data_IF_632055883033
#
_entry.id   IF_632055883033
#
_cell.length_a   1.000
_cell.length_b   1.000
_cell.length_c   1.000
_cell.angle_alpha   90.00
_cell.angle_beta   90.00
_cell.angle_gamma   90.00
#
_symmetry.space_group_name_H-M   'P 1'
#
loop_
_entity.id
_entity.type
_entity.pdbx_description
1 polymer ?
#
# COMPACT_ATOMS: atom_id res chain seq x y z
N UNK A 1 -30.72 32.60 -19.27
CA UNK A 1 -31.00 31.97 -18.50
C UNK A 1 -30.10 30.99 -17.74
N UNK A 2 -29.22 31.16 -16.64
CA UNK A 2 -28.13 30.51 -16.27
C UNK A 2 -28.25 28.81 -15.53
N UNK A 3 -27.86 28.51 -16.50
CA UNK A 3 -27.80 26.89 -15.72
C UNK A 3 -26.64 27.32 -15.24
N UNK A 4 -26.85 27.06 -13.98
CA UNK A 4 -25.81 26.71 -12.58
C UNK A 4 -25.38 25.20 -13.02
N UNK A 5 -24.22 25.19 -13.25
CA UNK A 5 -23.10 23.75 -12.84
C UNK A 5 -23.79 23.51 -11.66
N UNK A 6 -23.82 22.60 -11.33
CA UNK A 6 -24.17 21.98 -9.90
C UNK A 6 -22.28 21.53 -9.66
N UNK A 7 -21.68 22.38 -9.14
CA UNK A 7 -20.22 22.35 -8.48
C UNK A 7 -20.55 20.81 -7.87
N UNK A 8 -19.93 19.43 -8.52
CA UNK A 8 -20.03 18.47 -7.56
C UNK A 8 -18.80 18.46 -6.56
N UNK A 9 -19.51 18.21 -5.72
CA UNK A 9 -19.03 18.60 -3.73
C UNK A 9 -18.01 18.17 -3.60
N UNK A 10 -16.66 18.36 -3.00
CA UNK A 10 -15.49 17.39 -2.58
C UNK A 10 -16.66 16.57 -1.68
N UNK A 11 -15.57 15.27 -1.79
CA UNK A 11 -15.79 14.35 -1.04
C UNK A 11 -15.65 14.76 0.22
N UNK A 12 -16.34 14.18 1.34
CA UNK A 12 -16.22 14.12 2.84
C UNK A 12 -15.21 12.72 3.50
N UNK A 13 -14.98 13.25 4.58
CA UNK A 13 -14.25 12.43 5.32
C UNK A 13 -14.06 10.88 5.11
N UNK A 14 -15.68 10.52 5.02
CA UNK A 14 -15.99 8.70 5.03
C UNK A 14 -15.45 7.76 3.83
N UNK A 15 -15.19 8.83 2.60
CA UNK A 15 -14.64 8.33 1.37
C UNK A 15 -13.49 7.83 1.22
N UNK A 16 -12.81 8.50 2.05
CA UNK A 16 -10.87 8.34 2.20
C UNK A 16 -11.25 7.03 2.76
N UNK A 17 -11.55 6.48 3.72
CA UNK A 17 -11.45 5.15 4.69
C UNK A 17 -12.23 4.29 3.40
N UNK A 18 -13.51 4.60 2.81
CA UNK A 18 -14.13 3.94 1.73
C UNK A 18 -13.02 2.93 0.83
N UNK A 19 -12.26 4.39 0.26
CA UNK A 19 -11.22 4.52 -0.38
C UNK A 19 -10.46 2.78 -0.46
N UNK A 20 -9.74 3.38 1.21
CA UNK A 20 -8.72 2.27 1.62
C UNK A 20 -9.01 1.09 1.69
N UNK A 21 -10.11 0.71 1.93
CA UNK A 21 -10.83 -0.67 2.51
C UNK A 21 -11.11 -1.27 0.87
N UNK A 22 -11.47 -0.28 -0.33
CA UNK A 22 -11.81 -0.95 -1.64
C UNK A 22 -10.08 -1.36 -1.98
N UNK A 23 -8.87 -0.34 -2.04
CA UNK A 23 -7.71 -1.00 -2.31
C UNK A 23 -7.00 -2.38 -1.44
N UNK A 24 -7.12 -2.03 -0.32
CA UNK A 24 -7.30 -3.77 0.93
C UNK A 24 -7.73 -4.65 0.20
N UNK A 25 -9.25 -4.63 -0.16
CA UNK A 25 -10.28 -5.61 -0.35
C UNK A 25 -9.83 -6.16 -1.96
N UNK A 26 -9.23 -5.54 -2.73
CA UNK A 26 -8.93 -5.42 -4.15
C UNK A 26 -7.37 -5.41 -4.38
N UNK A 27 -6.29 -6.00 -3.90
CA UNK A 27 -5.27 -5.68 -3.81
C UNK A 27 -3.94 -5.45 -5.20
N UNK A 28 -5.39 -6.62 -6.35
CA UNK A 28 -4.60 -6.26 -7.48
C UNK A 28 -4.65 -4.85 -8.20
N UNK A 29 -5.38 -3.97 -7.98
CA UNK A 29 -5.74 -3.07 -8.29
C UNK A 29 -4.05 -2.33 -8.77
N UNK A 30 -3.15 -2.91 -7.78
CA UNK A 30 -1.81 -2.31 -7.67
C UNK A 30 -1.17 -3.13 -8.64
N UNK A 31 -0.35 -2.25 -9.68
CA UNK A 31 0.24 -3.21 -10.94
C UNK A 31 1.78 -3.79 -10.47
N UNK A 32 1.40 -4.39 -9.73
CA UNK A 32 2.44 -5.09 -8.85
C UNK A 32 4.37 -5.41 -9.96
N UNK A 33 3.78 -5.72 -10.91
CA UNK A 33 5.00 -6.78 -11.87
C UNK A 33 5.33 -5.34 -12.72
N UNK A 34 5.19 -4.00 -12.61
CA UNK A 34 5.73 -2.40 -13.16
C UNK A 34 6.54 -1.99 -12.16
N UNK A 35 5.37 -1.93 -10.87
CA UNK A 35 6.26 -1.62 -9.72
C UNK A 35 7.91 -2.52 -9.32
N UNK A 36 7.28 -3.70 -9.06
CA UNK A 36 8.69 -4.12 -8.86
C UNK A 36 8.86 -5.80 -9.68
N UNK A 37 9.32 -5.76 -11.26
CA UNK A 37 9.35 -6.79 -11.69
C UNK A 37 9.61 -8.51 -11.11
N UNK A 38 10.08 -8.09 -9.87
CA UNK A 38 10.98 -9.30 -9.56
C UNK A 38 9.41 -10.09 -8.42
N UNK A 39 8.60 -8.99 -8.38
CA UNK A 39 7.41 -9.46 -7.12
C UNK A 39 6.52 -10.28 -7.99
N UNK A 40 5.87 -11.32 -7.85
CA UNK A 40 4.29 -11.82 -8.63
C UNK A 40 2.96 -11.11 -7.67
N UNK A 41 2.99 -10.73 -6.16
CA UNK A 41 1.57 -9.93 -5.73
C UNK A 41 2.03 -9.40 -4.50
N UNK A 42 1.25 -8.84 -4.27
CA UNK A 42 1.64 -7.38 -3.21
C UNK A 42 0.25 -8.00 -2.50
N UNK A 43 0.68 -7.90 -1.01
CA UNK A 43 -0.09 -8.77 -0.23
C UNK A 43 -0.68 -7.63 1.03
N UNK A 44 -1.35 -6.94 1.14
CA UNK A 44 -2.16 -5.77 2.51
C UNK A 44 -1.46 -6.70 3.41
N UNK A 45 -0.98 -5.97 4.18
CA UNK A 45 -0.48 -6.16 5.63
C UNK A 45 -0.97 -5.32 6.87
N UNK A 46 -1.47 -4.27 6.55
CA UNK A 46 -2.15 -3.40 7.31
C UNK A 46 -2.96 -2.04 6.70
N UNK A 47 -3.72 -1.65 7.44
CA UNK A 47 -4.42 -0.67 7.19
C UNK A 47 -4.46 0.24 8.54
N UNK A 48 -4.45 1.69 8.41
CA UNK A 48 -4.54 2.77 9.38
C UNK A 48 -3.23 2.39 10.44
N UNK A 49 -1.68 2.29 9.68
CA UNK A 49 -1.01 1.50 10.47
C UNK A 49 -0.20 2.59 11.23
N UNK A 50 -0.50 2.79 13.05
CA UNK A 50 -0.15 3.43 13.48
C UNK A 50 1.62 4.51 13.44
N UNK A 51 2.27 5.23 13.15
CA UNK A 51 3.07 6.00 13.40
C UNK A 51 3.45 6.93 14.15
N UNK A 52 4.26 6.19 15.42
CA UNK A 52 4.60 6.66 16.84
C UNK A 52 5.10 8.45 16.63
N UNK A 53 4.06 9.67 17.05
CA UNK A 53 4.31 10.74 16.48
C UNK A 53 4.60 11.66 14.82
N UNK A 54 4.11 11.05 14.25
CA UNK A 54 3.79 11.11 12.66
C UNK A 54 2.57 11.36 12.12
N UNK A 55 1.98 10.31 12.74
CA UNK A 55 0.58 9.85 11.99
C UNK A 55 0.23 8.42 11.89
N UNK A 56 -0.45 8.29 10.95
CA UNK A 56 -1.29 7.24 10.30
C UNK A 56 -0.63 6.70 8.91
N UNK A 57 -0.39 5.66 8.76
CA UNK A 57 -0.31 5.28 7.40
C UNK A 57 -1.48 4.42 6.58
N UNK A 58 -2.49 5.00 5.81
CA UNK A 58 -2.86 4.42 4.77
C UNK A 58 -2.84 2.86 5.12
N UNK A 59 -2.67 2.39 4.02
CA UNK A 59 -2.09 0.92 3.71
C UNK A 59 -1.02 0.89 4.07
N UNK A 60 -0.50 -0.66 4.31
CA UNK A 60 1.05 -1.04 4.10
C UNK A 60 0.86 -1.93 3.10
N UNK A 61 1.92 -2.52 2.38
CA UNK A 61 1.68 -3.96 1.73
C UNK A 61 2.98 -4.37 2.14
N UNK A 62 3.18 -5.58 1.65
CA UNK A 62 4.54 -6.33 1.36
C UNK A 62 4.38 -7.04 0.16
N UNK A 63 5.41 -7.10 -0.77
CA UNK A 63 5.49 -7.78 -2.05
C UNK A 63 5.90 -9.05 -1.48
N UNK A 64 5.81 -10.14 -2.29
CA UNK A 64 6.78 -11.58 -2.53
C UNK A 64 8.08 -11.50 -2.35
N UNK A 65 8.66 -10.41 -2.77
CA UNK A 65 9.95 -10.28 -2.47
C UNK A 65 10.57 -10.03 -0.83
N UNK A 66 9.53 -9.35 -0.85
CA UNK A 66 9.71 -9.30 0.71
C UNK A 66 10.20 -7.36 1.14
N UNK A 67 9.74 -6.52 -0.58
CA UNK A 67 9.54 -5.65 -0.38
C UNK A 67 8.26 -4.88 0.18
N UNK A 68 8.50 -3.71 1.33
CA UNK A 68 7.12 -3.13 1.95
C UNK A 68 6.75 -1.94 0.65
N UNK A 69 5.64 -1.73 0.58
CA UNK A 69 4.99 -0.60 -0.11
C UNK A 69 3.69 0.23 0.56
N UNK A 70 4.04 1.68 0.72
CA UNK A 70 3.33 2.22 1.45
C UNK A 70 2.51 3.16 0.10
N UNK A 71 1.29 3.03 0.77
CA UNK A 71 0.14 3.54 -0.20
C UNK A 71 -0.34 4.49 0.81
N UNK A 72 -0.53 5.79 0.18
CA UNK A 72 -1.42 7.05 0.34
C UNK A 72 -2.52 7.32 -0.48
N UNK A 73 -3.62 7.25 0.80
CA UNK A 73 -4.77 7.03 -0.75
C UNK A 73 -6.19 8.73 -0.15
N UNK A 74 -5.44 9.46 -1.09
CA UNK A 74 -6.11 10.49 -0.93
C UNK A 74 -6.29 11.28 -2.37
N UNK A 75 -7.09 11.79 -2.37
CA UNK A 75 -8.84 12.50 -3.34
C UNK A 75 -7.49 13.79 -3.69
N UNK A 76 -6.65 13.49 -4.68
CA UNK A 76 -6.08 14.44 -5.41
C UNK A 76 -6.53 15.64 -6.33
N UNK A 77 -6.68 16.49 -6.10
CA UNK A 77 -7.53 17.03 -7.05
C UNK A 77 -6.41 18.64 -8.17
N UNK A 78 -5.46 18.30 -7.21
CA UNK A 78 -4.24 19.60 -8.11
C UNK A 78 -2.96 19.22 -7.17
N UNK A 79 -2.15 19.64 -8.08
CA UNK A 79 -0.25 19.31 -7.99
C UNK A 79 -0.06 20.05 -6.72
N UNK A 80 -0.49 20.65 -6.33
CA UNK A 80 -0.08 21.23 -4.14
C UNK A 80 -0.35 19.88 -3.42
N UNK A 81 -1.50 19.31 -3.31
CA UNK A 81 -2.22 18.25 -3.01
C UNK A 81 -1.08 16.95 -2.85
N UNK A 82 -1.34 16.79 -4.30
CA UNK A 82 -0.26 15.94 -4.93
C UNK A 82 1.37 16.11 -4.53
N UNK A 83 1.74 17.22 -4.11
CA UNK A 83 3.27 16.95 -3.77
C UNK A 83 3.41 17.04 -1.78
N UNK A 84 2.32 17.33 -1.07
CA UNK A 84 2.05 17.21 0.24
C UNK A 84 2.09 15.81 0.42
N UNK A 85 1.12 14.51 -0.08
CA UNK A 85 1.10 13.42 -0.23
C UNK A 85 2.63 12.33 -0.07
N UNK A 86 3.35 13.50 -1.35
CA UNK A 86 4.48 12.90 -1.58
C UNK A 86 5.76 12.83 -0.64
N UNK A 87 5.80 14.03 0.14
CA UNK A 87 6.34 14.84 1.17
C UNK A 87 5.70 13.88 2.65
N UNK A 88 4.51 13.46 2.85
CA UNK A 88 3.78 12.77 3.62
C UNK A 88 4.92 11.32 3.61
N UNK A 89 4.96 10.18 2.25
CA UNK A 89 4.99 9.14 2.26
C UNK A 89 6.41 9.25 2.31
N UNK A 90 7.42 10.34 2.12
CA UNK A 90 8.82 10.33 2.08
C UNK A 90 9.08 10.44 3.68
N UNK A 91 8.26 10.99 4.31
CA UNK A 91 8.13 11.14 6.07
C UNK A 91 8.06 9.81 6.58
N UNK A 92 7.22 8.86 6.42
CA UNK A 92 6.74 7.89 6.62
C UNK A 92 7.87 6.78 6.47
N UNK A 93 8.20 6.84 5.34
CA UNK A 93 9.57 5.82 4.75
C UNK A 93 10.68 6.15 5.35
N UNK A 94 11.08 7.05 5.78
CA UNK A 94 12.07 7.97 6.28
C UNK A 94 11.91 6.82 8.09
N UNK A 95 10.88 7.25 8.82
CA UNK A 95 10.43 6.87 9.76
C UNK A 95 10.46 5.07 10.00
N UNK A 96 9.76 4.28 9.05
CA UNK A 96 9.68 2.57 8.92
C UNK A 96 11.16 2.53 8.68
N UNK A 97 12.16 3.37 7.75
CA UNK A 97 13.41 3.01 7.71
C UNK A 97 14.10 2.94 8.74
N UNK A 98 14.02 3.77 9.66
CA UNK A 98 15.02 4.00 10.88
C UNK A 98 14.15 3.32 12.23
N UNK A 99 12.71 3.21 11.91
CA UNK A 99 12.42 2.51 13.46
C UNK A 99 12.15 1.03 13.53
N UNK A 100 11.98 0.49 12.34
CA UNK A 100 11.28 -0.81 11.55
C UNK A 100 12.36 -1.59 11.82
N UNK A 101 12.30 -3.27 12.13
CA UNK A 101 13.01 -3.66 11.86
C UNK A 101 11.76 -5.14 11.26
N UNK A 102 12.43 -6.25 10.89
CA UNK A 102 11.72 -7.12 10.40
C UNK A 102 10.23 -7.62 11.27
N UNK A 103 10.95 -7.96 12.34
CA UNK A 103 9.80 -8.48 13.92
C UNK A 103 8.33 -7.39 14.05
N UNK A 104 8.94 -6.20 14.33
CA UNK A 104 7.85 -5.47 13.63
C UNK A 104 7.45 -5.28 12.79
N UNK A 105 7.92 -5.43 11.39
CA UNK A 105 6.92 -6.05 10.22
C UNK A 105 6.07 -7.05 10.32
N UNK A 106 6.12 -8.51 11.01
CA UNK A 106 5.57 -9.32 11.07
C UNK A 106 4.53 -9.09 12.06
N UNK A 107 4.63 -8.35 13.05
CA UNK A 107 3.86 -7.99 14.20
C UNK A 107 2.48 -7.44 13.98
N UNK A 108 3.10 -6.42 12.75
CA UNK A 108 1.87 -5.67 12.44
C UNK A 108 1.15 -6.38 11.41
N UNK A 109 1.84 -7.18 10.43
CA UNK A 109 1.13 -8.19 9.32
C UNK A 109 0.04 -9.15 10.35
N UNK A 110 0.60 -9.49 11.67
CA UNK A 110 -0.19 -10.62 12.26
C UNK A 110 -1.66 -10.21 12.72
N UNK A 111 -1.39 -8.19 13.92
CA UNK A 111 -2.32 -7.48 13.65
C UNK A 111 -3.13 -7.65 12.89
N UNK A 112 -2.94 -7.24 11.85
CA UNK A 112 -3.71 -7.04 10.66
C UNK A 112 -4.30 -8.43 10.26
N UNK A 113 -3.33 -9.61 10.24
CA UNK A 113 -3.87 -11.19 9.96
C UNK A 113 -5.49 -11.46 10.84
N UNK A 114 -5.11 -11.10 12.11
CA UNK A 114 -6.31 -11.42 12.96
C UNK A 114 -7.38 -10.53 12.95
N UNK A 115 -6.97 -9.34 12.50
CA UNK A 115 -8.32 -8.27 12.15
C UNK A 115 -9.28 -8.97 10.75
N UNK A 116 -8.53 -9.49 9.61
CA UNK A 116 -9.38 -10.07 8.14
C UNK A 116 -10.14 -11.51 8.66
N UNK A 117 -9.92 -12.21 10.19
CA UNK A 117 -10.18 -13.40 10.60
C UNK A 117 -9.19 -14.77 10.00
N UNK A 118 -7.92 -14.31 9.91
CA UNK A 118 -6.97 -15.30 9.79
C UNK A 118 -5.99 -15.20 10.99
N UNK A 119 -5.53 -16.56 11.10
CA UNK A 119 -4.77 -17.01 12.21
C UNK A 119 -3.24 -16.37 11.83
N UNK A 120 -2.61 -16.13 11.00
CA UNK A 120 -0.96 -15.55 11.07
C UNK A 120 -0.94 -14.81 9.42
N UNK A 121 0.04 -13.78 9.50
CA UNK A 121 0.60 -13.11 8.90
C UNK A 121 0.73 -14.26 7.35
N UNK A 122 1.03 -15.08 7.57
CA UNK A 122 1.46 -16.18 6.30
C UNK A 122 0.29 -16.28 5.63
N UNK A 123 -1.07 -16.77 6.63
CA UNK A 123 -2.04 -17.17 5.78
C UNK A 123 -2.47 -15.89 4.86
N UNK A 124 -2.35 -14.35 4.80
CA UNK A 124 -2.45 -13.45 3.71
C UNK A 124 -1.62 -13.91 2.76
N UNK A 125 -0.57 -14.23 2.71
CA UNK A 125 0.50 -15.07 1.60
C UNK A 125 -0.30 -15.96 1.08
N UNK A 126 -0.59 -16.91 1.53
CA UNK A 126 -0.96 -18.10 1.09
C UNK A 126 -2.54 -17.98 0.29
N UNK A 127 -3.38 -17.20 0.45
CA UNK A 127 -4.70 -16.28 0.26
C UNK A 127 -4.00 -15.75 -1.32
N UNK A 128 -3.33 -15.26 -0.96
CA UNK A 128 -3.05 -13.90 -2.06
C UNK A 128 -2.33 -14.71 -3.48
N UNK A 129 -1.46 -16.12 -3.02
CA UNK A 129 -0.72 -16.66 -4.24
C UNK A 129 -1.71 -17.72 -4.72
N UNK A 130 -2.96 -18.12 -4.16
CA UNK A 130 -4.07 -19.15 -4.42
C UNK A 130 -4.55 -18.07 -5.62
N UNK A 131 -5.38 -16.76 -4.73
CA UNK A 131 -5.92 -16.20 -6.02
C UNK A 131 -5.13 -15.32 -7.18
N UNK A 132 -3.81 -14.98 -6.93
CA UNK A 132 -2.95 -14.80 -8.24
C UNK A 132 -2.56 -15.92 -9.23
N UNK A 133 -3.38 -17.00 -8.54
CA UNK A 133 -3.27 -18.83 -10.04
C UNK A 133 -1.98 -19.00 -9.83
N UNK A 134 -0.57 -18.67 -9.16
CA UNK A 134 0.53 -18.91 -9.29
C UNK A 134 0.51 -20.14 -9.11
N UNK A 135 1.53 -21.33 -9.66
CA UNK A 135 1.67 -22.59 -9.45
C UNK A 135 1.54 -23.48 -7.99
N UNK A 136 0.40 -24.04 -7.81
CA UNK A 136 0.61 -24.91 -6.31
C UNK A 136 1.95 -25.38 -6.16
N UNK A 137 2.67 -26.19 -6.98
CA UNK A 137 3.70 -26.50 -7.16
C UNK A 137 4.88 -25.28 -6.58
N UNK A 138 4.51 -23.96 -6.60
CA UNK A 138 5.85 -22.94 -6.20
C UNK A 138 5.02 -23.34 -4.30
N UNK A 139 5.64 -24.44 -3.82
CA UNK A 139 5.66 -24.29 -2.45
C UNK A 139 6.38 -23.26 -1.72
N UNK A 140 5.64 -22.21 -1.37
CA UNK A 140 5.97 -20.67 -0.75
C UNK A 140 6.24 -21.14 0.70
N UNK A 141 7.26 -21.24 1.78
CA UNK A 141 7.59 -21.62 2.97
C UNK A 141 8.25 -20.13 3.83
N UNK A 142 7.36 -20.10 4.41
CA UNK A 142 6.96 -19.22 5.97
C UNK A 142 8.64 -18.56 5.82
N UNK A 143 9.62 -19.70 5.95
CA UNK A 143 10.81 -19.02 6.47
C UNK A 143 11.56 -18.53 5.56
N UNK A 144 11.12 -18.59 4.24
CA UNK A 144 11.92 -17.93 2.86
C UNK A 144 11.02 -16.38 2.58
N UNK A 145 9.91 -15.95 3.04
CA UNK A 145 9.73 -14.69 3.02
C UNK A 145 9.97 -14.16 4.05
N UNK A 146 9.77 -14.54 5.20
CA UNK A 146 10.26 -14.30 6.72
C UNK A 146 12.07 -13.60 6.65
N UNK A 147 12.77 -14.57 5.35
CA UNK A 147 14.29 -14.10 5.47
C UNK A 147 14.44 -12.84 4.08
N UNK A 148 13.55 -13.02 3.11
CA UNK A 148 12.55 -11.73 2.29
C UNK A 148 13.29 -10.34 2.83
N UNK A 149 12.23 -10.31 3.77
CA UNK A 149 11.74 -9.23 5.19
C UNK A 149 12.81 -8.83 5.63
N UNK A 150 13.44 -9.59 6.40
CA UNK A 150 14.80 -9.48 6.98
C UNK A 150 15.82 -9.09 5.88
N UNK A 151 15.66 -9.28 4.93
CA UNK A 151 17.41 -8.96 3.66
C UNK A 151 16.85 -7.54 3.19
N UNK A 152 15.27 -7.08 2.89
CA UNK A 152 15.01 -5.97 2.15
C UNK A 152 14.05 -4.49 3.22
N UNK A 153 14.04 -5.11 4.25
CA UNK A 153 13.67 -4.16 5.05
C UNK A 153 14.19 -2.55 5.41
N UNK A 154 15.72 -2.30 5.54
CA UNK A 154 16.33 -1.52 5.21
C UNK A 154 16.98 -0.83 3.98
N UNK A 155 16.02 -1.75 2.48
CA UNK A 155 15.78 -1.02 1.12
C UNK A 155 14.55 -0.02 1.26
N UNK A 156 13.74 0.19 2.04
CA UNK A 156 12.78 1.22 2.43
C UNK A 156 11.48 0.64 1.71
N UNK A 157 10.85 1.53 1.90
CA UNK A 157 9.31 0.71 0.98
C UNK A 157 9.33 1.46 -0.38
N UNK A 158 9.05 0.88 -1.49
CA UNK A 158 7.88 1.80 -2.26
C UNK A 158 6.86 2.86 -1.89
N UNK A 159 6.72 3.77 -2.62
CA UNK A 159 5.90 5.10 -1.79
C UNK A 159 5.06 4.86 -3.11
N UNK A 160 3.55 4.92 -2.88
CA UNK A 160 2.86 4.58 -3.80
C UNK A 160 1.71 6.00 -3.23
N UNK A 161 1.05 7.02 -4.52
CA UNK A 161 -0.08 7.63 -4.36
C UNK A 161 -1.07 6.85 -5.38
N UNK A 162 -2.18 5.81 -3.67
CA UNK A 162 -3.65 6.13 -4.58
C UNK A 162 -4.29 7.24 -4.60
N UNK A 163 -5.33 7.68 -6.27
CA UNK A 163 -5.75 8.78 -6.05
C UNK A 163 -6.84 8.28 -6.91
N UNK A 164 -8.22 8.53 -6.74
CA UNK A 164 -9.67 8.51 -7.71
C UNK A 164 -9.75 9.60 -8.63
N UNK A 165 -9.76 9.73 -9.88
CA UNK A 165 -9.50 10.83 -10.50
C UNK A 165 -11.01 11.15 -11.03
N UNK A 166 -11.49 12.51 -10.46
CA UNK A 166 -13.01 12.97 -11.08
C UNK A 166 -12.86 13.13 -12.22
N UNK A 167 -13.69 12.21 -13.12
CA UNK A 167 -14.26 12.19 -14.20
C UNK A 167 -14.46 10.49 -15.10
N UNK A 168 -15.65 10.15 -14.06
CA UNK A 168 -16.05 8.85 -14.78
C UNK A 168 -15.36 7.38 -14.05
N UNK A 169 -16.14 6.74 -13.06
CA UNK A 169 -15.56 5.39 -12.70
C UNK A 169 -14.19 5.41 -12.39
N UNK A 170 -14.12 5.01 -11.25
CA UNK A 170 -12.99 4.95 -9.96
C UNK A 170 -11.90 3.88 -10.37
N UNK A 171 -11.34 5.08 -11.23
CA UNK A 171 -10.11 4.75 -11.77
C UNK A 171 -8.95 4.91 -10.71
N UNK A 172 -8.81 3.97 -10.22
CA UNK A 172 -7.11 3.90 -8.97
C UNK A 172 -5.88 4.48 -9.97
N UNK A 173 -5.78 5.71 -9.67
CA UNK A 173 -4.24 5.92 -10.66
C UNK A 173 -3.41 5.80 -9.08
N UNK A 174 -2.43 4.83 -9.51
CA UNK A 174 -1.25 4.74 -8.93
C UNK A 174 0.09 4.57 -9.45
N UNK A 175 0.30 5.99 -8.90
CA UNK A 175 1.58 6.82 -9.17
C UNK A 175 2.69 5.82 -8.35
N UNK A 176 3.92 5.98 -8.56
CA UNK A 176 5.24 5.22 -7.72
C UNK A 176 6.49 5.98 -7.70
N UNK A 177 6.47 6.18 -6.82
CA UNK A 177 8.73 6.34 -6.83
C UNK A 177 9.18 5.39 -6.80
N UNK A 178 10.32 5.90 -7.32
CA UNK A 178 11.63 4.65 -6.97
C UNK A 178 12.83 5.43 -6.45
N UNK A 179 13.49 4.71 -5.53
CA UNK A 179 14.22 5.64 -4.85
C UNK A 179 15.56 6.60 -5.94
N UNK A 180 15.59 6.38 -6.83
CA UNK A 180 16.28 6.67 -7.25
C UNK A 180 16.26 7.94 -8.76
N UNK A 181 14.98 8.67 -8.86
CA UNK A 181 14.96 9.66 -9.75
C UNK A 181 13.61 10.63 -9.07
N UNK A 182 14.07 11.54 -8.59
CA UNK A 182 13.28 13.04 -8.37
C UNK A 182 14.40 13.82 -9.74
N UNK A 183 14.31 14.17 -10.58
CA UNK A 183 14.35 15.57 -11.19
C UNK A 183 13.51 15.86 -11.10
N UNK A 184 13.35 17.03 -10.14
CA UNK A 184 12.41 18.80 -9.87
C UNK A 184 12.27 19.07 -11.39
#
# INVERSE_FOLDING_TARGET
MTTLHEKEKPFTSGEEEQFEQLIESTPTVIPIADINPKAQIAVPIGRQVPLAGIGSLDLLFLDDTGTLLIVECKLVQNPEQRREVVAQLQEYASFITSRWNASRILEIADEHAKQTGLISWFHLFKNAYKMAKISQDAQIEEKTIKRRIERNHLRGPILIVAANRFEERALVLVDYLRRNKFEI
#
